data_IF_209874567583
#
_entry.id   IF_209874567583
#
_cell.length_a   1.000
_cell.length_b   1.000
_cell.length_c   1.000
_cell.angle_alpha   90.00
_cell.angle_beta   90.00
_cell.angle_gamma   90.00
#
_symmetry.space_group_name_H-M   'P 1'
#
loop_
_entity.id
_entity.type
_entity.pdbx_description
1 polymer ?
#
# COMPACT_ATOMS: atom_id res chain seq x y z
N UNK A 1 0.55 5.73 28.17
CA UNK A 1 -0.18 6.53 27.36
C UNK A 1 0.55 6.14 25.73
N UNK A 2 -0.12 5.72 24.56
CA UNK A 2 0.11 5.07 23.75
C UNK A 2 -0.23 5.74 22.32
N UNK A 3 1.30 5.40 21.71
CA UNK A 3 2.25 5.76 20.69
C UNK A 3 0.91 6.01 19.55
N UNK A 4 1.46 7.12 18.71
CA UNK A 4 0.52 7.45 17.16
C UNK A 4 1.35 7.81 16.41
N UNK A 5 1.73 7.64 15.31
CA UNK A 5 2.28 8.12 14.20
C UNK A 5 1.84 8.63 12.76
N UNK A 6 1.79 9.81 12.61
CA UNK A 6 1.67 10.41 11.47
C UNK A 6 1.56 10.62 10.29
N UNK A 7 0.58 11.46 9.93
CA UNK A 7 0.40 12.35 8.64
C UNK A 7 1.67 12.40 7.63
N UNK A 8 1.19 11.89 6.18
CA UNK A 8 2.65 12.50 5.42
C UNK A 8 2.27 14.14 5.08
N UNK A 9 2.57 15.16 4.62
CA UNK A 9 2.38 16.29 4.20
C UNK A 9 3.44 17.07 3.40
N UNK A 10 3.09 17.33 2.11
CA UNK A 10 4.55 18.35 1.40
C UNK A 10 4.73 19.40 1.95
N UNK A 11 6.57 19.49 1.49
CA UNK A 11 6.85 20.19 2.05
C UNK A 11 6.38 21.71 2.08
N UNK A 12 5.56 22.44 1.65
CA UNK A 12 5.04 23.86 0.84
C UNK A 12 4.26 23.90 2.60
N UNK A 13 3.31 23.29 2.71
CA UNK A 13 2.19 22.64 3.61
C UNK A 13 2.84 22.99 5.16
N UNK A 14 4.11 22.27 5.22
CA UNK A 14 4.76 22.27 6.13
C UNK A 14 5.16 23.53 6.99
N UNK A 15 6.02 24.59 6.38
CA UNK A 15 6.03 25.94 6.85
C UNK A 15 4.43 26.96 7.97
N UNK A 16 3.71 26.27 6.54
CA UNK A 16 2.05 27.28 7.47
C UNK A 16 1.58 26.12 8.65
N UNK A 17 1.49 24.56 8.61
CA UNK A 17 1.35 24.18 9.62
C UNK A 17 2.22 24.62 11.18
N UNK A 18 3.30 24.25 10.88
CA UNK A 18 4.26 24.89 11.97
C UNK A 18 4.12 26.41 12.80
N UNK A 19 3.57 27.55 11.70
CA UNK A 19 2.96 28.56 12.32
C UNK A 19 1.30 28.33 12.31
N UNK A 20 0.29 27.39 12.84
CA UNK A 20 -0.32 27.63 13.24
C UNK A 20 -0.45 26.59 14.92
N UNK A 21 0.32 25.36 14.62
CA UNK A 21 0.93 24.69 15.66
C UNK A 21 1.27 25.52 16.80
N UNK A 22 1.18 25.39 18.36
CA UNK A 22 1.77 25.71 18.93
C UNK A 22 1.34 25.05 20.38
N UNK A 23 2.44 24.78 21.31
CA UNK A 23 3.72 25.24 21.07
C UNK A 23 4.55 23.46 20.90
N UNK A 24 5.40 23.93 20.76
CA UNK A 24 6.86 22.88 20.68
C UNK A 24 7.05 21.73 21.29
N UNK A 25 5.69 21.02 21.71
CA UNK A 25 5.22 19.97 22.67
C UNK A 25 4.94 18.59 21.78
N UNK A 26 4.13 18.88 20.82
CA UNK A 26 3.55 18.10 19.47
C UNK A 26 4.36 17.70 18.26
N UNK A 27 5.99 18.67 18.14
CA UNK A 27 6.27 17.80 16.79
C UNK A 27 7.77 17.40 18.00
N UNK A 28 7.78 15.95 17.48
CA UNK A 28 8.88 15.31 18.12
C UNK A 28 10.09 15.51 16.67
N UNK A 29 10.10 15.00 15.84
CA UNK A 29 11.49 15.31 15.19
C UNK A 29 11.12 15.19 13.48
N UNK A 30 11.87 15.48 12.32
CA UNK A 30 11.32 15.22 11.09
C UNK A 30 12.78 14.36 10.67
N UNK A 31 12.48 13.34 10.31
CA UNK A 31 12.89 12.17 9.44
C UNK A 31 13.00 12.05 7.61
N UNK A 32 13.72 12.25 6.88
CA UNK A 32 13.61 11.99 5.50
C UNK A 32 12.14 12.90 4.85
N UNK A 33 11.74 13.92 5.09
CA UNK A 33 10.36 14.73 4.76
C UNK A 33 9.52 14.04 5.68
N UNK A 34 9.46 13.32 6.49
CA UNK A 34 8.26 13.17 7.40
C UNK A 34 8.17 13.55 8.72
N UNK A 35 7.38 14.10 8.86
CA UNK A 35 6.65 15.23 10.34
C UNK A 35 6.48 14.05 11.46
N UNK A 36 7.35 13.55 12.34
CA UNK A 36 6.80 13.12 13.43
C UNK A 36 6.22 14.18 14.41
N UNK A 37 5.14 13.61 14.79
CA UNK A 37 4.45 14.19 15.85
C UNK A 37 4.67 13.78 17.39
N UNK A 38 4.23 13.70 18.17
CA UNK A 38 4.12 13.74 19.76
C UNK A 38 3.14 13.27 20.04
N UNK A 39 2.40 12.63 21.25
CA UNK A 39 0.69 12.49 21.71
C UNK A 39 -0.07 13.42 21.55
N UNK A 40 -0.80 12.96 20.05
CA UNK A 40 -1.72 13.89 19.96
C UNK A 40 -3.23 12.34 20.21
N UNK A 41 -4.32 13.19 20.79
CA UNK A 41 -5.87 12.54 20.83
C UNK A 41 -5.83 12.50 19.83
N UNK A 42 -7.07 11.06 18.85
CA UNK A 42 -7.36 11.48 17.58
C UNK A 42 -8.10 12.31 17.30
N UNK A 43 -9.02 13.15 18.25
CA UNK A 43 -9.76 14.74 18.07
C UNK A 43 -8.70 15.79 17.07
N UNK A 44 -7.25 15.63 18.02
CA UNK A 44 -6.37 16.51 17.59
C UNK A 44 -6.22 16.19 15.91
N UNK A 45 -5.59 14.67 15.61
CA UNK A 45 -5.49 14.46 14.18
C UNK A 45 -6.48 14.81 13.38
N UNK A 46 -7.64 14.43 13.56
CA UNK A 46 -8.70 14.85 12.87
C UNK A 46 -8.58 16.26 12.54
N UNK A 47 -8.77 17.29 13.34
CA UNK A 47 -9.00 18.51 13.57
C UNK A 47 -7.21 19.44 12.69
N UNK A 48 -6.10 18.63 12.94
CA UNK A 48 -5.48 18.77 12.07
C UNK A 48 -5.48 18.08 10.52
N UNK A 49 -5.69 17.42 10.53
CA UNK A 49 -6.50 17.08 9.04
C UNK A 49 -7.06 18.02 8.49
N UNK A 50 -8.18 18.13 9.33
CA UNK A 50 -9.38 19.17 8.70
C UNK A 50 -9.04 20.79 8.39
N UNK A 51 -7.81 20.90 8.97
CA UNK A 51 -7.86 21.89 9.21
C UNK A 51 -6.36 22.12 7.79
N UNK A 52 -5.69 21.11 7.49
CA UNK A 52 -4.74 20.71 6.21
C UNK A 52 -5.54 21.05 4.56
N UNK A 53 -6.45 19.98 4.84
CA UNK A 53 -7.41 19.98 3.72
C UNK A 53 -8.28 21.41 3.44
N UNK A 54 -8.45 21.98 4.33
CA UNK A 54 -9.24 22.92 4.22
C UNK A 54 -8.38 24.29 3.27
N UNK A 55 -7.09 24.39 4.26
CA UNK A 55 -6.12 25.33 3.90
C UNK A 55 -5.16 24.92 2.49
N UNK A 56 -5.29 23.81 2.15
CA UNK A 56 -3.78 23.12 0.68
C UNK A 56 -4.42 22.83 -0.16
N UNK A 57 -6.15 22.39 -0.25
CA UNK A 57 -6.71 21.99 -1.74
C UNK A 57 -5.70 20.47 -2.26
N UNK A 58 -5.32 19.83 -1.21
CA UNK A 58 -4.41 18.35 -1.17
C UNK A 58 -5.20 17.49 -1.73
N UNK A 59 -4.82 16.79 -2.96
CA UNK A 59 -5.52 15.96 -3.92
C UNK A 59 -5.81 14.88 -3.34
N UNK A 60 -4.66 14.12 -2.46
CA UNK A 60 -4.84 13.04 -1.66
C UNK A 60 -3.84 13.05 -0.53
N UNK A 61 -4.90 12.13 0.93
CA UNK A 61 -3.87 11.87 2.01
C UNK A 61 -3.75 10.49 1.79
N UNK A 62 -2.85 10.02 2.64
CA UNK A 62 -2.76 8.63 3.35
C UNK A 62 -2.34 8.90 5.00
N UNK A 63 -3.30 7.95 5.40
CA UNK A 63 -3.55 7.55 7.02
C UNK A 63 -2.25 6.31 6.97
N UNK A 64 -1.44 6.77 8.35
CA UNK A 64 -0.51 5.36 8.00
C UNK A 64 -0.94 4.77 9.86
N UNK A 65 -0.86 3.76 10.18
CA UNK A 65 -1.45 2.55 11.71
C UNK A 65 -0.48 2.02 11.87
N UNK A 66 0.22 2.81 12.51
CA UNK A 66 1.34 1.36 13.26
C UNK A 66 0.73 0.02 14.32
N UNK A 67 0.21 -0.29 13.80
CA UNK A 67 -0.46 -1.69 13.80
C UNK A 67 0.22 -2.47 14.72
N UNK A 68 1.62 -2.47 14.89
CA UNK A 68 2.46 -3.22 15.34
C UNK A 68 2.63 -2.17 17.10
N UNK A 69 2.42 -0.99 17.19
CA UNK A 69 2.59 -0.54 18.35
C UNK A 69 1.36 -0.46 18.78
N UNK A 70 0.31 -0.26 18.37
CA UNK A 70 -1.44 0.07 18.91
C UNK A 70 -1.74 -1.27 19.05
N UNK A 71 -3.07 -1.01 20.24
CA UNK A 71 -3.78 -2.10 20.31
C UNK A 71 -4.92 -2.47 19.29
N UNK A 72 -5.27 -3.54 19.41
CA UNK A 72 -6.72 -4.11 18.20
C UNK A 72 -7.82 -3.25 18.22
N UNK A 73 -8.30 -2.75 19.41
CA UNK A 73 -9.34 -2.05 19.93
C UNK A 73 -9.46 -0.63 19.45
N UNK A 74 -8.07 -0.12 19.67
CA UNK A 74 -7.76 1.20 18.89
C UNK A 74 -7.47 1.73 17.69
N UNK A 75 -6.57 0.01 17.20
CA UNK A 75 -6.68 0.26 15.78
C UNK A 75 -8.27 0.47 15.12
N UNK A 76 -9.43 -0.14 15.46
CA UNK A 76 -10.00 -0.36 15.12
C UNK A 76 -11.21 1.24 14.98
N UNK A 77 -11.21 1.42 16.28
CA UNK A 77 -11.49 3.10 16.71
C UNK A 77 -11.15 4.26 15.59
N UNK A 78 -9.88 3.75 15.19
CA UNK A 78 -9.37 4.69 14.31
C UNK A 78 -9.82 4.30 12.93
N UNK A 79 -9.88 3.01 12.52
CA UNK A 79 -10.18 3.08 11.54
C UNK A 79 -11.08 3.32 10.98
N UNK A 80 -12.38 2.90 12.00
CA UNK A 80 -13.75 3.63 12.08
C UNK A 80 -14.04 4.75 11.57
N UNK A 81 -13.26 5.80 11.95
CA UNK A 81 -12.96 7.21 11.97
C UNK A 81 -12.44 7.91 10.54
N UNK A 82 -11.32 6.74 10.37
CA UNK A 82 -10.80 7.56 9.31
C UNK A 82 -11.85 7.05 8.03
N UNK A 83 -12.30 6.28 8.07
CA UNK A 83 -13.43 5.64 7.16
C UNK A 83 -14.69 6.51 6.83
N UNK A 84 -14.91 7.49 7.72
CA UNK A 84 -15.66 8.83 7.78
C UNK A 84 -14.91 10.11 6.80
N UNK A 85 -13.79 9.58 6.09
CA UNK A 85 -12.98 10.73 5.49
C UNK A 85 -13.32 10.44 3.88
N UNK A 86 -13.14 11.29 2.71
CA UNK A 86 -12.35 10.78 2.10
C UNK A 86 -10.83 10.13 1.89
N UNK A 87 -11.30 8.36 1.83
CA UNK A 87 -9.47 7.73 1.82
C UNK A 87 -9.29 7.73 0.83
N UNK A 88 -8.02 8.29 0.42
CA UNK A 88 -7.23 7.85 -0.47
C UNK A 88 -6.45 6.66 -0.64
N UNK A 89 -5.11 6.63 0.70
CA UNK A 89 -4.59 6.18 0.69
C UNK A 89 -4.50 5.30 2.39
N UNK A 90 -4.01 4.26 2.60
CA UNK A 90 -4.45 3.52 3.85
C UNK A 90 -2.98 2.85 4.20
N UNK A 91 -2.53 2.27 5.05
CA UNK A 91 -1.04 1.51 5.09
C UNK A 91 -1.27 1.59 7.15
N UNK A 92 -1.58 0.14 7.35
CA UNK A 92 -0.67 -0.85 8.25
C UNK A 92 0.45 -1.34 8.11
N UNK A 93 0.87 -0.51 9.33
CA UNK A 93 2.57 -0.76 9.68
C UNK A 93 2.92 -1.90 11.04
N UNK A 94 3.95 -2.85 10.75
CA UNK A 94 4.18 -3.44 11.70
C UNK A 94 3.50 -4.19 12.31
N UNK A 95 4.17 -5.05 12.88
CA UNK A 95 3.17 -6.19 13.78
C UNK A 95 2.67 -7.20 13.21
N UNK A 96 1.88 -8.51 13.26
CA UNK A 96 1.72 -9.37 12.81
C UNK A 96 -0.14 -8.91 12.79
N UNK A 97 -0.95 -9.39 11.73
CA UNK A 97 -2.32 -8.64 11.49
C UNK A 97 -3.18 -10.44 11.15
N UNK A 98 -3.57 -10.53 12.11
CA UNK A 98 -4.95 -12.16 12.04
C UNK A 98 -5.64 -11.79 10.93
N UNK A 99 -5.55 -12.76 9.67
CA UNK A 99 -6.95 -13.41 9.14
C UNK A 99 -7.92 -12.88 9.37
N UNK A 100 -8.70 -12.70 10.27
CA UNK A 100 -9.75 -12.50 10.53
C UNK A 100 -9.78 -10.52 10.61
N UNK A 101 -8.81 -10.35 11.48
CA UNK A 101 -8.78 -8.44 11.08
C UNK A 101 -7.79 -8.24 9.94
N UNK A 102 -7.20 -8.65 9.11
CA UNK A 102 -7.36 -8.84 7.45
C UNK A 102 -8.12 -8.47 6.63
N UNK A 103 -9.22 -9.50 6.95
CA UNK A 103 -10.42 -9.84 6.23
C UNK A 103 -11.32 -8.60 6.64
N UNK A 104 -11.36 -8.71 7.70
CA UNK A 104 -12.32 -7.27 8.27
C UNK A 104 -11.80 -6.17 7.53
N UNK A 105 -10.71 -5.76 7.96
CA UNK A 105 -10.36 -4.82 6.91
C UNK A 105 -10.66 -4.42 5.63
N UNK A 106 -10.27 -5.29 5.03
CA UNK A 106 -10.51 -5.90 3.48
C UNK A 106 -12.14 -5.51 3.11
N UNK A 107 -13.18 -5.82 3.62
CA UNK A 107 -13.99 -5.75 3.65
C UNK A 107 -15.02 -4.47 3.96
N UNK A 108 -14.16 -3.41 4.53
CA UNK A 108 -14.66 -2.11 4.91
C UNK A 108 -13.71 -1.00 4.42
N UNK A 109 -13.30 -1.45 3.16
CA UNK A 109 -11.89 -0.44 2.55
C UNK A 109 -12.76 -0.14 1.09
N UNK A 110 -12.78 1.10 1.39
CA UNK A 110 -13.66 1.53 -0.31
C UNK A 110 -12.55 0.97 -1.40
N UNK A 111 -13.04 0.51 -2.66
CA UNK A 111 -12.47 -0.11 -3.73
C UNK A 111 -11.76 0.63 -4.36
N UNK A 112 -11.71 2.27 -4.22
CA UNK A 112 -10.78 3.48 -4.88
C UNK A 112 -9.73 3.72 -4.26
N UNK A 113 -9.88 2.91 -3.18
CA UNK A 113 -8.57 3.50 -2.09
C UNK A 113 -7.28 2.76 -2.66
N UNK A 114 -6.35 3.36 -2.00
CA UNK A 114 -4.39 2.07 -2.16
C UNK A 114 -4.54 1.73 -0.85
N UNK A 115 -4.03 0.46 -0.61
CA UNK A 115 -3.89 -0.01 0.11
C UNK A 115 -2.22 -0.98 0.15
N UNK A 116 -1.62 -0.41 1.53
CA UNK A 116 -0.64 -0.34 1.97
C UNK A 116 -0.39 -1.77 3.14
N UNK A 117 0.02 -2.86 3.05
CA UNK A 117 0.13 -3.83 4.10
C UNK A 117 1.71 -4.06 4.54
N UNK A 118 2.06 -3.34 5.53
CA UNK A 118 3.39 -3.38 6.06
C UNK A 118 3.11 -4.29 7.15
N UNK A 119 2.76 -5.44 7.26
CA UNK A 119 2.21 -6.74 8.67
C UNK A 119 2.30 -7.41 7.76
N UNK A 120 3.11 -8.44 8.80
CA UNK A 120 3.39 -9.95 8.37
C UNK A 120 1.96 -10.45 8.64
N UNK A 121 1.86 -11.50 7.47
CA UNK A 121 0.56 -12.00 7.17
C UNK A 121 0.63 -13.79 7.30
N UNK A 122 0.21 -14.58 7.85
CA UNK A 122 -0.13 -15.48 7.87
C UNK A 122 -0.31 -16.56 6.28
N UNK A 123 1.02 -17.47 6.14
CA UNK A 123 0.58 -17.83 4.63
C UNK A 123 -0.47 -19.05 4.28
N UNK A 124 -1.26 -19.32 5.38
CA UNK A 124 -2.90 -19.58 5.06
C UNK A 124 -4.13 -18.75 4.93
N UNK A 125 -3.64 -16.95 4.68
CA UNK A 125 -4.80 -16.23 4.75
C UNK A 125 -5.44 -16.54 3.00
N UNK A 126 -6.48 -16.06 3.03
CA UNK A 126 -7.11 -15.82 1.04
C UNK A 126 -7.98 -14.90 1.98
N UNK A 127 -7.91 -14.51 0.81
CA UNK A 127 -9.48 -13.40 0.36
C UNK A 127 -9.52 -13.03 -0.88
N UNK A 128 -11.01 -12.95 -1.26
CA UNK A 128 -11.31 -12.59 -3.08
C UNK A 128 -10.96 -11.22 -3.35
N UNK A 129 -10.97 -10.44 -1.93
CA UNK A 129 -10.95 -8.66 -2.40
C UNK A 129 -9.48 -8.67 -1.97
N UNK A 130 -8.56 -9.45 -1.97
CA UNK A 130 -6.98 -8.91 -2.24
C UNK A 130 -6.46 -7.74 -3.33
N UNK A 131 -7.12 -8.01 -4.01
CA UNK A 131 -6.94 -7.02 -5.32
C UNK A 131 -7.95 -5.95 -5.84
N UNK A 132 -9.13 -6.17 -5.08
CA UNK A 132 -10.15 -5.36 -5.36
C UNK A 132 -9.80 -3.59 -4.98
N UNK A 133 -9.04 -2.93 -5.34
CA UNK A 133 -8.78 -1.78 -4.37
C UNK A 133 -7.81 -1.22 -5.63
N UNK A 134 -8.20 0.30 -5.79
CA UNK A 134 -7.42 1.24 -6.80
C UNK A 134 -5.75 1.01 -7.09
N UNK A 135 -5.17 0.87 -5.79
CA UNK A 135 -3.98 0.05 -5.58
C UNK A 135 -3.79 -0.73 -4.54
N UNK A 136 -2.98 -1.67 -4.27
CA UNK A 136 -2.40 -1.99 -3.12
C UNK A 136 -0.84 -2.82 -3.15
N UNK A 137 -0.10 -2.74 -1.99
CA UNK A 137 1.11 -3.17 -1.68
C UNK A 137 1.29 -4.30 -0.38
N UNK A 138 1.84 -5.21 -0.69
CA UNK A 138 1.81 -6.02 0.33
C UNK A 138 3.34 -6.72 0.39
N UNK A 139 3.78 -6.38 1.77
CA UNK A 139 5.13 -6.56 2.06
C UNK A 139 5.75 -7.81 2.23
N UNK A 140 4.38 -8.61 3.03
CA UNK A 140 4.64 -10.22 2.68
C UNK A 140 3.54 -10.68 2.09
N UNK A 141 3.71 -11.28 1.40
CA UNK A 141 3.40 -11.85 -0.15
C UNK A 141 3.23 -12.95 -0.19
N UNK A 142 3.93 -14.12 0.55
CA UNK A 142 3.73 -15.53 0.26
C UNK A 142 2.72 -16.24 0.85
N UNK A 143 1.36 -16.05 0.79
CA UNK A 143 0.83 -16.11 0.92
C UNK A 143 -0.45 -16.23 0.01
N UNK A 144 0.33 -15.63 -1.21
CA UNK A 144 -0.14 -15.56 -2.36
C UNK A 144 -0.34 -16.17 -3.15
N UNK A 145 -0.66 -17.30 -4.27
CA UNK A 145 -0.42 -18.21 -4.99
C UNK A 145 -1.14 -17.42 -6.85
N UNK A 146 -0.58 -18.10 -7.47
CA UNK A 146 -0.38 -17.56 -8.82
C UNK A 146 -2.12 -17.26 -9.40
N UNK A 147 -3.07 -18.25 -9.20
CA UNK A 147 -4.22 -18.46 -9.23
C UNK A 147 -4.78 -16.56 -8.92
N UNK A 148 -4.30 -16.47 -7.56
CA UNK A 148 -4.61 -14.84 -6.90
C UNK A 148 -4.44 -13.48 -7.88
N UNK A 149 -3.41 -13.80 -8.88
CA UNK A 149 -3.54 -12.99 -9.62
C UNK A 149 -4.21 -12.46 -10.96
N UNK A 150 -4.60 -14.05 -11.38
CA UNK A 150 -5.80 -13.90 -12.15
C UNK A 150 -6.83 -13.05 -11.68
N UNK A 151 -7.02 -12.84 -10.44
CA UNK A 151 -8.53 -12.12 -10.13
C UNK A 151 -8.41 -10.81 -10.34
N UNK A 152 -7.22 -10.16 -10.82
CA UNK A 152 -6.97 -8.96 -10.51
C UNK A 152 -8.00 -7.79 -11.76
N UNK A 153 -8.46 -7.27 -11.09
CA UNK A 153 -9.31 -6.48 -12.42
C UNK A 153 -8.85 -4.77 -12.34
N UNK A 154 -9.15 -3.72 -13.02
CA UNK A 154 -8.84 -2.45 -13.15
C UNK A 154 -8.02 -1.89 -12.02
N UNK A 155 -7.22 -2.58 -11.49
CA UNK A 155 -6.23 -2.05 -10.38
C UNK A 155 -5.30 -1.02 -11.75
N UNK A 156 -4.92 0.22 -10.92
CA UNK A 156 -3.78 0.73 -11.07
C UNK A 156 -2.47 0.51 -10.74
N UNK A 157 -2.20 -0.02 -9.60
CA UNK A 157 -0.91 -0.43 -9.45
C UNK A 157 -0.92 -1.69 -8.39
N UNK A 158 -0.19 -2.70 -8.56
CA UNK A 158 0.32 -3.49 -7.55
C UNK A 158 1.94 -3.96 -7.41
N UNK A 159 2.24 -3.68 -5.61
CA UNK A 159 3.62 -4.14 -5.49
C UNK A 159 3.45 -5.60 -4.49
N UNK A 160 4.19 -6.54 -4.41
CA UNK A 160 4.42 -7.94 -4.33
C UNK A 160 6.09 -7.79 -3.59
N UNK A 161 6.28 -7.65 -2.42
CA UNK A 161 8.41 -7.20 -2.08
C UNK A 161 8.18 -8.69 -1.36
N UNK A 162 7.66 -9.33 -0.47
CA UNK A 162 8.18 -10.83 -0.44
C UNK A 162 7.13 -11.61 -0.74
N UNK A 163 7.36 -12.56 -1.87
CA UNK A 163 6.40 -13.60 -2.61
C UNK A 163 7.06 -15.21 -2.74
N UNK A 164 6.50 -15.97 -3.43
CA UNK A 164 7.12 -17.51 -2.95
C UNK A 164 7.42 -17.70 -4.78
N UNK A 165 7.08 -16.58 -5.84
CA UNK A 165 7.25 -16.43 -6.69
C UNK A 165 8.17 -16.99 -7.67
N UNK A 166 8.75 -17.60 -8.80
CA UNK A 166 9.67 -17.79 -9.60
C UNK A 166 9.38 -17.28 -10.83
N UNK A 167 10.66 -16.97 -11.63
CA UNK A 167 10.53 -16.68 -12.97
C UNK A 167 9.27 -17.28 -14.04
N UNK A 168 9.03 -18.46 -13.66
CA UNK A 168 8.17 -19.54 -14.43
C UNK A 168 6.62 -19.37 -13.96
N UNK A 169 6.56 -19.04 -12.68
CA UNK A 169 4.95 -18.23 -12.02
C UNK A 169 4.95 -16.97 -13.00
N UNK A 170 5.75 -16.00 -12.95
CA UNK A 170 5.92 -14.61 -13.36
C UNK A 170 5.43 -14.70 -15.26
N UNK A 171 6.26 -15.91 -16.15
CA UNK A 171 5.66 -16.05 -17.11
C UNK A 171 4.39 -16.67 -17.60
N UNK A 172 3.89 -17.25 -16.61
CA UNK A 172 2.41 -18.00 -16.63
C UNK A 172 1.33 -16.94 -16.43
N UNK A 173 2.08 -15.75 -15.36
CA UNK A 173 0.96 -14.21 -15.12
C UNK A 173 1.11 -13.57 -16.70
N UNK A 174 2.13 -13.35 -17.06
CA UNK A 174 2.57 -12.17 -18.41
C UNK A 174 1.47 -13.41 -19.52
N UNK A 175 1.21 -14.54 -19.64
CA UNK A 175 0.74 -15.09 -20.49
C UNK A 175 -0.64 -15.04 -20.54
N UNK A 176 -1.13 -15.44 -19.01
CA UNK A 176 -2.79 -14.85 -18.72
C UNK A 176 -3.06 -13.66 -18.79
N UNK A 177 -2.19 -12.25 -18.95
CA UNK A 177 -2.84 -11.14 -18.78
C UNK A 177 -3.09 -10.97 -20.69
N UNK A 178 -1.59 -11.05 -21.15
CA UNK A 178 -1.19 -11.08 -22.70
C UNK A 178 -3.06 -11.58 -23.44
N UNK A 179 -3.34 -12.96 -23.21
CA UNK A 179 -4.84 -13.48 -23.22
C UNK A 179 -6.00 -12.77 -22.81
N UNK A 180 -5.76 -12.16 -21.90
CA UNK A 180 -7.07 -11.46 -20.71
C UNK A 180 -8.01 -10.05 -21.85
N UNK A 181 -9.15 -10.28 -22.20
CA UNK A 181 -9.72 -9.38 -23.07
C UNK A 181 -10.31 -8.33 -21.91
N UNK A 182 -9.72 -8.54 -20.75
CA UNK A 182 -10.06 -7.21 -19.31
C UNK A 182 -9.11 -6.93 -19.00
N UNK A 183 -9.12 -5.45 -18.76
CA UNK A 183 -7.87 -4.43 -18.36
C UNK A 183 -7.50 -4.79 -16.72
N UNK A 184 -6.75 -5.29 -16.59
CA UNK A 184 -5.83 -5.66 -14.98
C UNK A 184 -5.28 -5.29 -14.68
N UNK A 185 -4.66 -4.55 -14.82
CA UNK A 185 -3.76 -3.46 -14.12
C UNK A 185 -2.97 -2.76 -14.96
N UNK A 186 -2.90 -1.32 -14.65
CA UNK A 186 -1.70 -0.18 -15.26
C UNK A 186 -0.26 -0.63 -15.30
N UNK A 187 0.46 -1.13 -13.56
CA UNK A 187 1.39 -1.43 -13.25
C UNK A 187 1.00 -2.33 -12.26
N UNK A 188 2.40 -3.61 -12.07
CA UNK A 188 3.04 -4.32 -11.85
C UNK A 188 4.09 -4.72 -10.95
N UNK A 189 4.42 -4.64 -10.21
CA UNK A 189 5.63 -5.34 -9.52
C UNK A 189 5.77 -6.61 -8.61
N UNK A 190 6.64 -7.39 -8.94
CA UNK A 190 6.66 -8.32 -7.68
C UNK A 190 7.96 -8.81 -8.31
N UNK A 191 8.41 -8.90 -6.69
CA UNK A 191 10.01 -9.40 -6.26
C UNK A 191 9.83 -11.40 -6.34
N UNK A 192 10.58 -11.68 -6.74
CA UNK A 192 11.22 -13.15 -7.02
C UNK A 192 11.04 -13.71 -5.98
N UNK A 193 10.58 -15.24 -5.58
CA UNK A 193 11.21 -15.39 -4.25
C UNK A 193 12.94 -15.51 -3.47
N UNK A 194 13.08 -15.15 -2.76
CA UNK A 194 14.59 -15.07 -2.55
C UNK A 194 15.45 -16.25 -2.31
N UNK A 195 16.49 -15.84 -3.02
CA UNK A 195 17.47 -17.01 -3.23
C UNK A 195 17.04 -17.17 -5.37
N UNK A 196 16.60 -16.78 -5.50
CA UNK A 196 15.68 -16.71 -7.15
C UNK A 196 16.76 -15.76 -8.04
N UNK A 197 17.33 -16.30 -8.60
CA UNK A 197 17.56 -15.16 -9.67
C UNK A 197 16.91 -15.08 -11.24
N UNK A 198 17.28 -13.95 -11.84
CA UNK A 198 16.36 -13.68 -12.59
C UNK A 198 17.09 -13.75 -13.91
N UNK A 199 15.80 -14.63 -14.17
CA UNK A 199 16.04 -15.68 -16.18
C UNK A 199 15.00 -14.57 -16.76
N UNK A 200 16.07 -13.26 -17.48
CA UNK A 200 14.93 -12.84 -18.25
C UNK A 200 14.27 -13.85 -19.52
N UNK A 201 14.92 -14.76 -19.84
CA UNK A 201 14.86 -15.66 -20.83
C UNK A 201 13.43 -16.77 -20.77
N UNK A 202 13.77 -17.11 -19.03
CA UNK A 202 12.74 -17.76 -19.00
C UNK A 202 10.75 -16.94 -18.64
N UNK A 203 11.28 -15.86 -17.99
CA UNK A 203 10.57 -14.42 -17.56
C UNK A 203 9.58 -14.44 -19.14
N UNK A 204 10.68 -14.14 -20.29
CA UNK A 204 9.93 -13.86 -21.74
C UNK A 204 9.72 -15.00 -22.85
N UNK A 205 10.09 -16.09 -22.02
CA UNK A 205 9.88 -17.66 -23.00
C UNK A 205 7.98 -17.43 -23.59
N UNK A 206 8.68 -17.61 -25.13
CA UNK A 206 7.06 -17.98 -25.65
C UNK A 206 6.22 -16.53 -25.78
N UNK A 207 7.29 -14.96 -25.61
CA UNK A 207 6.05 -13.86 -25.43
C UNK A 207 7.50 -13.07 -26.84
N UNK A 208 6.59 -12.37 -27.58
CA UNK A 208 7.32 -11.57 -28.40
C UNK A 208 7.90 -10.16 -27.54
N UNK A 209 8.67 -10.34 -27.43
CA UNK A 209 10.03 -8.27 -26.99
C UNK A 209 10.05 -8.04 -28.08
N UNK A 210 9.77 -6.49 -27.46
CA UNK A 210 9.75 -5.17 -27.94
C UNK A 210 11.57 -4.78 -27.38
N UNK A 211 12.61 -4.18 -28.01
CA UNK A 211 13.50 -3.40 -26.87
C UNK A 211 13.35 -2.12 -27.72
N UNK A 212 13.65 -1.00 -26.63
CA UNK A 212 14.00 -0.29 -26.97
C UNK A 212 15.33 0.54 -27.19
N UNK A 213 15.79 1.20 -27.54
CA UNK A 213 17.29 0.94 -27.65
C UNK A 213 18.13 2.32 -26.52
N UNK A 214 16.70 2.78 -26.08
CA UNK A 214 16.96 4.40 -24.87
C UNK A 214 16.74 3.84 -23.91
N UNK A 215 16.44 2.81 -23.22
CA UNK A 215 16.26 2.02 -21.86
C UNK A 215 16.53 0.70 -21.47
N UNK A 216 17.36 -0.16 -21.87
CA UNK A 216 18.31 -1.26 -21.39
C UNK A 216 16.80 -1.83 -20.25
N UNK A 217 16.57 -1.72 -19.72
CA UNK A 217 15.65 -1.92 -18.61
C UNK A 217 14.12 -1.83 -18.64
N UNK A 218 13.75 -1.70 -19.76
CA UNK A 218 12.46 -1.77 -19.83
C UNK A 218 12.24 -2.63 -21.20
N UNK A 219 11.49 -3.77 -21.19
CA UNK A 219 11.72 -4.23 -21.95
C UNK A 219 9.54 -4.65 -22.18
N UNK A 220 8.93 -4.42 -23.69
CA UNK A 220 7.75 -4.53 -24.10
C UNK A 220 6.90 -5.76 -24.96
N UNK A 221 5.84 -6.14 -23.46
CA UNK A 221 5.40 -7.08 -24.23
C UNK A 221 3.85 -7.35 -24.59
N UNK A 222 4.04 -7.62 -26.16
CA UNK A 222 2.90 -8.03 -27.15
C UNK A 222 2.05 -9.54 -27.15
#
# INVERSE_FOLDING_TARGET
>A
MEKFPILKVPDVVFREVISIMTPIEIYLKEIDGDMYLNYVSIEEVFSIYSSLSRIFSCPAYDWFLLFGELKLDKFWEYTERILTTELHGFVVDGGSISNESLAELMEKMPEKANIIIDSDISLDYSNPKAFNFRSVEYKEARWLKIENLFSIRNSYMIKLKRTNFDCSDVNQFIHYWSGSDKDMMEEIRITLKEGTQIDTQEITKDLIVIHTEENRDIEYFM
#
